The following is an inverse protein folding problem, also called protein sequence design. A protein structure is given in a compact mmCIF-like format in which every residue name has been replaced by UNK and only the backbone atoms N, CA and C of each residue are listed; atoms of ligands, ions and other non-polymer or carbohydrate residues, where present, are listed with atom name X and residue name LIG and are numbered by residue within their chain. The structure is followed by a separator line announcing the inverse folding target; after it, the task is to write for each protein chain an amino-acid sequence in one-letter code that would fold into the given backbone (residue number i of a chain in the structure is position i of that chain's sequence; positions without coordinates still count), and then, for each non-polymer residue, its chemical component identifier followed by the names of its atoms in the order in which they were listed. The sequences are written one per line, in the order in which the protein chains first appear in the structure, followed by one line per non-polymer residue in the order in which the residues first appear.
data_IF_361848876248
#
_entry.id   IF_361848876248
#
_cell.length_a   1.000
_cell.length_b   1.000
_cell.length_c   1.000
_cell.angle_alpha   90.00
_cell.angle_beta   90.00
_cell.angle_gamma   90.00
#
_symmetry.space_group_name_H-M   'P 1'
#
loop_
_entity.id
_entity.type
_entity.pdbx_description
1 polymer ?
#
# COMPACT_ATOMS: atom_id res chain seq x y z
N UNK A 1 -1.19 -5.49 8.99
CA UNK A 1 -0.74 -5.40 7.20
C UNK A 1 0.07 -4.25 7.13
N UNK A 2 1.58 -4.88 6.86
CA UNK A 2 2.95 -4.29 6.77
C UNK A 2 3.49 -4.69 5.32
N UNK A 3 2.55 -4.90 4.00
CA UNK A 3 2.98 -5.42 3.27
C UNK A 3 3.91 -4.61 2.39
N UNK A 4 3.99 -3.08 2.27
CA UNK A 4 4.77 -2.04 2.02
C UNK A 4 6.19 -1.96 2.36
N UNK A 5 6.36 -2.84 3.61
CA UNK A 5 7.47 -2.92 4.85
C UNK A 5 7.58 -1.01 5.43
N UNK A 6 6.59 -0.54 5.45
CA UNK A 6 6.78 0.98 5.89
C UNK A 6 6.29 1.40 7.41
N UNK A 7 5.64 0.05 8.18
CA UNK A 7 5.03 0.21 9.55
C UNK A 7 6.58 0.81 10.40
N UNK A 8 6.38 1.48 11.09
CA UNK A 8 7.52 1.59 11.82
C UNK A 8 7.92 0.81 13.24
N UNK A 9 8.90 0.47 13.91
CA UNK A 9 9.07 -0.78 14.94
C UNK A 9 8.02 -0.29 16.59
N UNK A 10 8.06 1.05 16.33
CA UNK A 10 7.20 2.19 17.40
C UNK A 10 6.75 3.05 17.31
N UNK A 11 5.68 4.00 17.87
CA UNK A 11 5.11 4.77 17.61
C UNK A 11 5.03 5.64 19.21
N UNK A 12 5.30 7.27 19.76
CA UNK A 12 5.04 7.67 20.67
C UNK A 12 3.83 8.30 20.75
N UNK A 13 3.60 8.32 21.60
CA UNK A 13 1.53 8.90 22.44
C UNK A 13 2.59 9.70 23.07
N UNK A 14 1.59 11.16 23.40
CA UNK A 14 1.69 12.42 24.41
C UNK A 14 0.43 12.29 24.83
N UNK A 15 0.15 12.60 26.12
CA UNK A 15 -0.98 13.01 27.21
C UNK A 15 -0.81 14.32 26.85
N UNK A 16 -1.91 15.01 26.88
CA UNK A 16 -2.49 16.43 26.71
C UNK A 16 -3.47 16.26 28.10
N UNK A 17 -3.69 17.25 28.48
CA UNK A 17 -4.21 17.91 29.79
C UNK A 17 -5.06 19.12 29.51
N UNK A 18 -6.25 19.34 29.29
CA UNK A 18 -6.95 20.91 29.03
C UNK A 18 -6.35 21.00 27.67
N UNK A 19 -6.03 20.20 26.82
CA UNK A 19 -5.22 20.93 25.61
C UNK A 19 -4.24 20.78 25.26
N UNK A 20 -3.35 20.83 26.59
CA UNK A 20 -1.75 21.12 26.40
C UNK A 20 -1.04 19.69 26.24
N UNK A 21 0.43 20.25 25.73
CA UNK A 21 0.96 17.89 25.88
C UNK A 21 1.65 18.98 27.65
N UNK A 22 1.39 17.56 27.83
CA UNK A 22 2.33 17.27 29.26
C UNK A 22 3.64 16.68 28.77
N UNK A 23 4.39 16.17 29.83
CA UNK A 23 5.62 15.52 30.28
C UNK A 23 5.78 14.00 30.16
N UNK A 24 3.87 13.46 29.91
CA UNK A 24 4.23 12.48 29.65
C UNK A 24 4.14 11.52 28.38
N UNK A 25 4.71 10.84 28.33
CA UNK A 25 4.65 10.08 26.69
C UNK A 25 4.60 8.03 27.03
N UNK A 26 4.26 7.81 26.06
CA UNK A 26 4.40 6.24 25.61
C UNK A 26 4.71 5.63 24.32
N UNK A 27 5.77 4.95 25.05
CA UNK A 27 6.43 4.30 23.25
C UNK A 27 5.71 3.02 23.40
N UNK A 28 4.88 2.77 21.82
CA UNK A 28 4.23 1.78 21.88
C UNK A 28 4.82 1.03 20.31
N UNK A 29 5.16 -0.37 20.98
CA UNK A 29 5.89 -1.33 20.03
C UNK A 29 5.49 -2.47 20.05
N UNK A 30 5.37 -3.00 19.25
CA UNK A 30 5.26 -5.56 18.51
C UNK A 30 5.32 -5.44 19.90
N UNK A 31 6.50 -5.09 20.88
CA UNK A 31 6.81 -5.86 22.05
C UNK A 31 5.71 -5.94 23.48
N UNK A 32 5.14 -4.30 23.26
CA UNK A 32 4.27 -3.55 23.83
C UNK A 32 2.71 -4.20 23.55
N UNK A 33 2.54 -4.93 22.32
CA UNK A 33 1.29 -5.39 21.82
C UNK A 33 0.53 -4.09 21.56
N UNK A 34 1.44 -3.02 21.46
CA UNK A 34 0.61 -2.23 20.87
C UNK A 34 -0.21 -1.10 21.95
N UNK A 35 -0.18 -1.39 23.00
CA UNK A 35 -1.17 -1.02 24.29
C UNK A 35 0.21 -0.92 25.39
N UNK A 36 -0.74 0.47 26.13
CA UNK A 36 -0.27 1.19 27.28
C UNK A 36 -1.46 2.39 28.02
N UNK A 37 -0.68 2.73 29.16
CA UNK A 37 -1.58 3.24 30.44
C UNK A 37 -1.09 4.62 30.38
N UNK A 38 -1.33 5.95 30.79
CA UNK A 38 -0.67 6.70 31.42
C UNK A 38 -1.51 6.35 32.93
N UNK A 39 -0.90 6.53 34.08
CA UNK A 39 -1.36 5.96 35.25
C UNK A 39 -0.89 7.42 36.04
N UNK A 40 -1.42 7.61 37.27
CA UNK A 40 -1.37 8.84 38.21
C UNK A 40 -1.76 10.16 37.94
N UNK A 41 -2.97 10.16 37.10
CA UNK A 41 -3.28 11.23 36.85
C UNK A 41 -3.91 12.00 37.32
N UNK A 42 -3.95 13.60 37.98
CA UNK A 42 -4.67 14.34 38.56
C UNK A 42 -5.94 14.09 37.80
N UNK A 43 -7.64 14.08 38.76
CA UNK A 43 -8.67 14.19 38.21
C UNK A 43 -9.20 15.69 38.40
N UNK A 44 -8.18 16.63 39.34
CA UNK A 44 -9.18 17.99 39.02
C UNK A 44 -7.92 19.05 39.08
N UNK A 45 -7.76 19.63 38.35
CA UNK A 45 -6.39 20.85 38.10
C UNK A 45 -7.13 22.16 38.82
N UNK A 46 -6.67 22.61 39.45
CA UNK A 46 -7.46 24.77 40.28
C UNK A 46 -8.63 24.67 40.27
N UNK A 47 -9.41 22.78 41.44
CA UNK A 47 -10.65 22.51 41.41
C UNK A 47 -11.69 22.28 40.30
N UNK A 48 -11.26 22.18 39.24
CA UNK A 48 -11.94 22.10 37.69
C UNK A 48 -11.16 20.18 37.87
N UNK A 49 -12.35 19.65 36.76
CA UNK A 49 -12.25 18.87 36.40
C UNK A 49 -10.81 18.45 34.55
N UNK A 50 -10.01 17.69 34.90
CA UNK A 50 -9.09 17.79 33.98
C UNK A 50 -9.83 17.02 32.86
N UNK A 51 -9.57 17.38 31.11
CA UNK A 51 -10.14 16.42 29.88
C UNK A 51 -8.53 16.30 29.78
N UNK A 52 -8.36 14.74 29.12
CA UNK A 52 -7.34 14.51 28.84
C UNK A 52 -7.54 13.74 27.40
N UNK A 53 -6.41 13.81 26.64
CA UNK A 53 -6.74 13.73 25.13
C UNK A 53 -5.17 13.21 25.30
N UNK A 54 -5.49 12.51 23.78
CA UNK A 54 -3.55 11.85 23.16
C UNK A 54 -3.63 12.48 21.75
N UNK A 55 -2.55 12.41 21.45
CA UNK A 55 -1.67 12.97 19.99
C UNK A 55 -0.60 12.16 20.16
N UNK A 56 -0.47 11.17 18.65
CA UNK A 56 0.86 10.51 18.12
C UNK A 56 1.91 11.26 17.50
N UNK A 57 3.02 11.77 17.91
CA UNK A 57 4.15 12.00 16.53
C UNK A 57 3.80 11.37 15.51
N UNK A 58 4.00 12.35 14.58
CA UNK A 58 4.16 12.19 12.81
C UNK A 58 4.39 10.85 12.45
N UNK A 59 4.38 10.21 12.24
CA UNK A 59 4.31 8.89 11.20
C UNK A 59 4.43 9.30 9.75
N UNK A 60 5.44 9.00 9.34
CA UNK A 60 5.95 9.12 7.67
C UNK A 60 5.25 8.06 6.60
N UNK A 61 4.09 8.82 6.18
CA UNK A 61 3.61 7.60 5.28
C UNK A 61 2.23 7.21 5.73
N UNK A 62 1.50 7.93 7.00
CA UNK A 62 0.52 7.54 7.76
C UNK A 62 -0.53 8.74 8.24
N UNK A 63 -1.64 8.60 8.10
CA UNK A 63 -2.52 9.41 8.63
C UNK A 63 -2.86 8.63 10.16
N UNK A 64 -3.14 9.76 10.69
CA UNK A 64 -3.54 9.15 12.37
C UNK A 64 -4.94 9.58 12.47
N UNK A 65 -5.62 9.03 13.13
CA UNK A 65 -6.68 9.15 13.65
C UNK A 65 -6.99 8.78 14.82
N UNK A 66 -7.73 9.59 15.87
CA UNK A 66 -7.59 9.60 17.41
C UNK A 66 -9.31 9.20 17.77
N UNK A 67 -9.84 8.27 18.61
CA UNK A 67 -11.10 7.77 19.08
C UNK A 67 -10.52 7.48 20.06
N UNK A 68 -12.29 7.60 21.06
CA UNK A 68 -12.69 7.52 22.72
C UNK A 68 -11.94 8.39 23.38
N UNK A 69 -12.61 8.00 24.43
CA UNK A 69 -11.77 8.99 25.65
C UNK A 69 -11.15 8.42 26.53
N UNK A 70 -11.23 9.13 28.02
CA UNK A 70 -10.43 8.77 29.11
C UNK A 70 -11.73 8.14 29.91
N UNK A 71 -12.36 7.43 29.94
CA UNK A 71 -13.59 6.74 30.64
C UNK A 71 -13.17 5.29 29.78
N UNK A 72 -13.21 5.12 28.34
CA UNK A 72 -13.36 3.99 28.04
C UNK A 72 -12.00 3.71 27.17
N UNK A 73 -11.12 4.31 27.12
CA UNK A 73 -9.68 4.40 26.83
C UNK A 73 -9.69 4.81 25.26
N UNK A 74 -8.69 5.14 24.85
CA UNK A 74 -8.41 5.71 23.35
C UNK A 74 -7.45 4.98 22.43
N UNK A 75 -8.24 4.96 21.38
CA UNK A 75 -7.34 4.47 20.45
C UNK A 75 -7.02 4.85 19.07
N UNK A 76 -5.76 5.02 18.97
CA UNK A 76 -5.06 5.89 17.82
C UNK A 76 -5.20 4.69 16.35
N UNK A 77 -5.95 4.89 15.63
CA UNK A 77 -5.56 4.47 14.21
C UNK A 77 -4.73 5.07 13.10
N UNK A 78 -3.58 4.38 12.65
CA UNK A 78 -2.98 4.40 11.74
C UNK A 78 -3.31 3.95 9.95
N UNK A 79 -3.65 4.83 8.96
CA UNK A 79 -3.59 4.62 7.97
C UNK A 79 -2.71 4.93 6.98
N UNK A 80 -2.63 3.71 6.25
CA UNK A 80 -1.58 4.09 4.88
C UNK A 80 -1.70 3.35 3.64
N UNK A 81 -2.07 4.60 2.94
CA UNK A 81 -2.44 4.08 1.26
C UNK A 81 -0.99 3.71 0.44
N UNK A 82 -0.55 2.28 -0.34
CA UNK A 82 0.12 2.61 -1.18
C UNK A 82 0.22 3.00 -2.15
N UNK A 83 1.48 3.31 -2.58
CA UNK A 83 1.47 4.20 -3.83
C UNK A 83 1.31 2.68 -4.74
N UNK A 84 0.59 3.01 -6.07
CA UNK A 84 -0.10 2.13 -7.36
C UNK A 84 0.92 2.68 -8.57
N UNK A 85 0.97 2.19 -9.49
CA UNK A 85 1.14 1.59 -11.06
C UNK A 85 0.34 1.12 -12.13
N UNK A 86 0.74 1.88 -13.35
CA UNK A 86 0.08 0.46 -14.48
C UNK A 86 1.48 0.46 -15.17
N UNK A 87 0.72 -0.91 -15.82
CA UNK A 87 1.79 -0.64 -17.23
C UNK A 87 0.85 -1.21 -18.51
N UNK A 88 1.08 0.04 -19.14
CA UNK A 88 0.43 -0.17 -20.23
C UNK A 88 1.05 -1.32 -21.60
N UNK A 89 0.14 -2.11 -22.44
CA UNK A 89 0.68 -3.13 -23.34
C UNK A 89 0.20 -2.79 -24.30
N UNK A 90 0.80 -3.06 -25.37
CA UNK A 90 0.34 -2.87 -26.84
C UNK A 90 0.97 -3.73 -28.18
N UNK A 91 0.46 -4.65 -28.72
CA UNK A 91 1.13 -5.55 -29.42
C UNK A 91 0.77 -5.12 -31.24
N UNK A 92 2.51 -4.92 -31.81
CA UNK A 92 2.47 -5.02 -32.92
C UNK A 92 2.77 -6.04 -33.98
N UNK A 93 2.00 -5.97 -35.24
CA UNK A 93 2.32 -7.08 -35.90
C UNK A 93 3.23 -6.71 -37.20
N UNK A 94 4.03 -7.52 -37.42
CA UNK A 94 5.07 -7.27 -38.36
C UNK A 94 4.68 -8.42 -39.40
N UNK A 95 3.78 -8.96 -40.28
CA UNK A 95 3.22 -9.64 -41.00
C UNK A 95 2.82 -9.59 -42.08
N UNK A 96 2.93 -8.31 -42.84
CA UNK A 96 2.65 -8.02 -44.20
C UNK A 96 0.79 -7.67 -44.24
N UNK A 97 0.11 -7.46 -43.16
CA UNK A 97 -1.10 -7.12 -42.84
C UNK A 97 -1.74 -8.45 -42.56
N UNK A 98 -1.29 -9.60 -42.04
CA UNK A 98 -1.93 -11.07 -42.35
C UNK A 98 -1.64 -11.26 -43.15
N UNK A 99 -0.81 -11.03 -44.60
CA UNK A 99 -1.05 -12.08 -45.51
C UNK A 99 -1.17 -13.26 -45.86
N UNK A 100 -0.44 -14.50 -45.25
CA UNK A 100 -0.71 -15.56 -44.70
C UNK A 100 -1.67 -15.87 -43.93
N UNK A 101 -2.73 -15.39 -43.47
CA UNK A 101 -3.50 -15.83 -42.72
C UNK A 101 -3.47 -16.60 -41.37
N UNK A 102 -2.00 -16.27 -41.09
CA UNK A 102 -1.99 -17.39 -39.77
C UNK A 102 -1.78 -16.45 -38.25
N UNK A 103 -2.40 -14.99 -38.46
CA UNK A 103 -2.76 -14.43 -37.12
C UNK A 103 -3.48 -14.98 -36.57
N UNK A 104 -3.08 -15.26 -35.01
CA UNK A 104 -4.09 -15.70 -34.00
C UNK A 104 -5.25 -14.50 -34.01
N UNK A 105 -6.32 -15.06 -33.35
CA UNK A 105 -7.19 -14.30 -32.95
C UNK A 105 -7.31 -13.37 -31.25
N UNK A 106 -6.33 -14.14 -30.82
CA UNK A 106 -5.68 -13.89 -29.44
C UNK A 106 -4.11 -13.43 -29.10
N UNK A 107 -3.38 -12.76 -28.33
CA UNK A 107 -2.00 -13.39 -27.53
C UNK A 107 -2.19 -13.07 -25.83
N UNK A 108 -1.74 -13.77 -25.54
CA UNK A 108 -1.48 -13.69 -23.86
C UNK A 108 -0.51 -13.00 -23.44
N UNK A 109 -0.40 -12.10 -22.57
CA UNK A 109 0.56 -11.48 -22.16
C UNK A 109 0.54 -11.48 -20.52
N UNK A 110 1.42 -11.87 -19.90
CA UNK A 110 2.02 -12.00 -18.78
C UNK A 110 2.72 -10.81 -18.21
N UNK A 111 2.08 -10.84 -16.56
CA UNK A 111 3.10 -9.47 -16.03
C UNK A 111 4.22 -10.38 -15.23
N UNK A 112 5.21 -10.06 -15.15
CA UNK A 112 6.11 -10.34 -14.13
C UNK A 112 6.51 -9.05 -13.06
N UNK A 113 6.49 -9.69 -11.73
CA UNK A 113 6.99 -8.99 -10.98
C UNK A 113 8.46 -9.41 -10.54
N UNK A 114 9.98 -8.30 -10.54
CA UNK A 114 11.06 -8.92 -10.45
C UNK A 114 11.56 -10.19 -11.00
N UNK A 115 11.11 -10.21 -12.05
CA UNK A 115 10.96 -11.18 -13.09
C UNK A 115 10.58 -12.78 -12.98
N UNK A 116 9.44 -12.39 -11.65
CA UNK A 116 8.48 -14.26 -11.38
C UNK A 116 7.23 -13.54 -12.01
N UNK A 117 6.15 -14.50 -12.36
CA UNK A 117 5.69 -14.58 -12.51
C UNK A 117 4.21 -14.21 -11.73
N UNK A 118 3.87 -13.07 -11.70
CA UNK A 118 2.59 -12.45 -11.09
C UNK A 118 1.26 -13.22 -10.83
N UNK A 119 1.16 -13.83 -11.64
CA UNK A 119 0.01 -14.36 -11.90
C UNK A 119 -1.40 -13.50 -12.85
N UNK A 120 -0.72 -12.26 -13.05
CA UNK A 120 -1.70 -11.30 -13.94
C UNK A 120 -1.52 -11.59 -15.52
N UNK A 121 -2.77 -11.46 -16.09
CA UNK A 121 -2.61 -11.79 -17.83
C UNK A 121 -3.31 -10.92 -18.20
N UNK A 122 -3.18 -10.19 -19.74
CA UNK A 122 -3.95 -9.66 -20.57
C UNK A 122 -3.98 -10.07 -21.82
N UNK A 123 -5.60 -10.39 -22.57
CA UNK A 123 -5.69 -11.00 -23.60
C UNK A 123 -5.95 -9.95 -24.48
N UNK A 124 -5.39 -9.75 -25.79
CA UNK A 124 -4.94 -8.87 -26.48
C UNK A 124 -5.59 -9.69 -28.03
N UNK A 125 -6.42 -8.84 -28.70
CA UNK A 125 -7.57 -9.46 -29.39
C UNK A 125 -7.46 -7.82 -30.57
N UNK A 126 -8.16 -8.12 -31.64
CA UNK A 126 -8.49 -7.62 -32.58
C UNK A 126 -9.54 -6.53 -31.79
N UNK A 127 -10.46 -6.93 -31.29
CA UNK A 127 -11.50 -6.20 -30.84
C UNK A 127 -10.85 -5.05 -29.50
N UNK A 128 -9.87 -5.16 -29.00
CA UNK A 128 -9.12 -4.45 -28.20
C UNK A 128 -8.49 -3.74 -28.86
N UNK A 129 -7.92 -3.28 -29.78
CA UNK A 129 -6.89 -2.68 -30.78
C UNK A 129 -5.70 -3.40 -30.40
N UNK A 130 -5.71 -4.87 -29.83
CA UNK A 130 -3.99 -5.22 -29.65
C UNK A 130 -3.70 -4.36 -28.59
N UNK A 131 -4.42 -3.87 -27.63
CA UNK A 131 -4.14 -3.10 -26.39
C UNK A 131 -4.79 -3.48 -25.09
N UNK A 132 -4.01 -3.74 -24.05
CA UNK A 132 -4.48 -3.45 -22.55
C UNK A 132 -3.47 -2.72 -21.20
N UNK A 133 -4.21 -2.81 -20.47
CA UNK A 133 -3.02 -2.05 -19.47
C UNK A 133 -3.64 -2.82 -17.42
N UNK A 134 -2.23 -3.52 -17.17
CA UNK A 134 -2.25 -3.85 -15.93
C UNK A 134 -2.54 -2.42 -14.79
N UNK A 135 -3.45 -2.54 -14.24
CA UNK A 135 -3.50 -1.41 -13.18
C UNK A 135 -3.49 -1.43 -11.52
N UNK A 136 -3.02 -0.39 -10.75
CA UNK A 136 -3.11 -0.70 -9.53
C UNK A 136 -2.03 -1.99 -9.37
N UNK A 137 -0.88 -1.42 -9.89
CA UNK A 137 0.01 -2.52 -9.41
C UNK A 137 1.08 -1.88 -8.08
N UNK A 138 1.39 -2.59 -6.89
CA UNK A 138 1.95 -2.10 -5.94
C UNK A 138 3.54 -1.82 -6.28
N UNK A 139 3.93 -0.51 -6.04
CA UNK A 139 5.30 0.02 -6.45
C UNK A 139 6.49 -0.63 -5.45
N UNK A 140 5.93 -1.17 -4.35
CA UNK A 140 6.87 -1.62 -3.13
C UNK A 140 5.99 -2.81 -2.57
N UNK A 141 7.11 -3.69 -2.26
CA UNK A 141 6.95 -5.07 -1.25
C UNK A 141 8.01 -4.88 -0.28
N UNK A 142 7.71 -5.21 0.88
CA UNK A 142 8.47 -5.16 2.23
C UNK A 142 9.90 -3.76 1.76
N UNK A 143 9.31 -2.72 1.49
CA UNK A 143 10.09 -1.47 1.23
C UNK A 143 11.42 -1.54 0.24
N UNK A 144 11.25 -2.70 -0.55
CA UNK A 144 11.55 -2.72 -2.04
C UNK A 144 11.11 -2.20 -3.04
N UNK A 145 11.36 -1.29 -4.20
CA UNK A 145 10.36 -1.38 -5.23
C UNK A 145 10.68 -3.01 -6.01
N UNK A 146 9.32 -2.88 -7.00
CA UNK A 146 9.11 -3.84 -7.87
C UNK A 146 9.05 -3.52 -8.95
N UNK A 147 10.21 -4.23 -9.77
CA UNK A 147 10.29 -4.11 -11.05
C UNK A 147 9.44 -4.90 -12.06
N UNK A 148 8.67 -4.14 -13.07
CA UNK A 148 7.73 -4.73 -13.84
C UNK A 148 8.00 -4.74 -14.89
N UNK A 149 8.11 -6.25 -15.67
CA UNK A 149 8.12 -6.57 -17.01
C UNK A 149 6.90 -7.41 -17.60
N UNK A 150 7.11 -7.04 -18.79
CA UNK A 150 5.48 -8.61 -19.35
C UNK A 150 6.68 -9.48 -20.24
N UNK A 151 5.64 -10.54 -20.39
CA UNK A 151 6.53 -12.44 -20.97
C UNK A 151 4.99 -12.23 -21.98
N UNK A 152 5.15 -12.08 -23.14
CA UNK A 152 4.47 -12.77 -24.22
C UNK A 152 4.63 -14.35 -24.28
N UNK A 153 3.23 -15.03 -24.02
CA UNK A 153 3.07 -16.66 -24.14
C UNK A 153 3.35 -17.06 -25.62
N UNK A 154 4.12 -18.15 -26.00
CA UNK A 154 4.83 -18.37 -27.16
C UNK A 154 3.30 -18.42 -28.37
N UNK A 155 4.06 -17.60 -29.04
CA UNK A 155 2.77 -17.98 -30.88
C UNK A 155 3.00 -18.31 -31.81
N UNK A 156 2.43 -19.22 -32.30
CA UNK A 156 2.55 -20.05 -32.97
C UNK A 156 3.26 -19.62 -34.55
N UNK A 157 4.43 -19.94 -35.05
CA UNK A 157 4.68 -19.21 -35.94
C UNK A 157 5.40 -17.75 -36.06
N UNK A 158 5.12 -17.02 -35.10
CA UNK A 158 5.71 -16.02 -34.66
C UNK A 158 6.84 -15.90 -33.99
N UNK A 159 7.99 -15.09 -33.67
CA UNK A 159 9.38 -14.64 -33.03
C UNK A 159 8.71 -13.84 -32.74
N UNK A 160 8.82 -13.53 -30.94
CA UNK A 160 8.09 -12.23 -30.29
C UNK A 160 9.61 -11.38 -29.94
N UNK A 161 9.70 -10.08 -29.97
CA UNK A 161 10.57 -9.14 -29.75
C UNK A 161 9.96 -8.03 -28.41
N UNK A 162 10.36 -8.43 -27.21
CA UNK A 162 10.09 -7.21 -25.93
C UNK A 162 10.85 -6.31 -25.11
#
# INVERSE_FOLDING_TARGET
NNRDGVRPDKVTIHLLANGRKTDKTLELSEKMKWTGTFDKLFVNENGQPVKYTVSEDKVDKYTAEVTGDAKTGFTVTNTHTPAVTSVKVSKAWVDDNNRDGVRPDKVIVRLLANGKDSGHKLELTAGNKWTGSFTGLVTHRNGTPIEYTVFEDKVDKYTAEV
#
